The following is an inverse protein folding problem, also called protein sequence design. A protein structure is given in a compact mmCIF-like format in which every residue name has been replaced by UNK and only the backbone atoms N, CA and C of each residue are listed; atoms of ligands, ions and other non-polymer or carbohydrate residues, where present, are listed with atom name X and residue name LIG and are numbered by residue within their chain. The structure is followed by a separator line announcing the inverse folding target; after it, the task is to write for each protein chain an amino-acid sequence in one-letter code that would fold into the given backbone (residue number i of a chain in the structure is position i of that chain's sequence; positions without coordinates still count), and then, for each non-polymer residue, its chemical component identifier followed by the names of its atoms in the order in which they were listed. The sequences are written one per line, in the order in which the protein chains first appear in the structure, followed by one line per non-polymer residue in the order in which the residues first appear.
data_IF_133755231985
#
_entry.id   IF_133755231985
#
_cell.length_a   1.000
_cell.length_b   1.000
_cell.length_c   1.000
_cell.angle_alpha   90.00
_cell.angle_beta   90.00
_cell.angle_gamma   90.00
#
_symmetry.space_group_name_H-M   'P 1'
#
loop_
_entity.id
_entity.type
_entity.pdbx_description
1 polymer ?
#
# COMPACT_ATOMS: atom_id res chain seq x y z
N UNK A 1 11.87 -19.05 -10.94
CA UNK A 1 12.26 -17.90 -10.26
C UNK A 1 11.44 -18.14 -8.81
N UNK A 2 10.01 -18.66 -9.21
CA UNK A 2 9.32 -18.89 -7.51
C UNK A 2 9.59 -20.10 -7.46
N UNK A 3 9.92 -21.22 -7.77
CA UNK A 3 9.83 -22.40 -7.53
C UNK A 3 11.47 -22.35 -6.77
N UNK A 4 12.63 -22.15 -7.37
CA UNK A 4 13.86 -21.99 -7.30
C UNK A 4 13.80 -21.00 -5.38
N UNK A 5 12.95 -20.12 -4.84
CA UNK A 5 12.67 -19.06 -4.30
C UNK A 5 11.66 -18.94 -3.65
N UNK A 6 11.16 -20.20 -3.40
CA UNK A 6 10.05 -20.61 -2.41
C UNK A 6 10.40 -21.00 -1.09
N UNK A 7 9.92 -20.11 -0.40
CA UNK A 7 10.35 -19.97 1.43
C UNK A 7 11.03 -18.82 1.45
N UNK A 8 11.58 -18.33 0.66
CA UNK A 8 12.61 -16.88 0.93
C UNK A 8 11.85 -15.37 0.74
N UNK A 9 10.53 -15.73 -0.75
CA UNK A 9 9.41 -15.06 -1.07
C UNK A 9 8.25 -14.81 0.03
N UNK A 10 8.17 -13.44 0.56
CA UNK A 10 6.99 -13.61 1.31
C UNK A 10 5.40 -13.94 -0.17
N UNK A 11 4.58 -13.87 0.54
CA UNK A 11 2.93 -14.22 0.11
C UNK A 11 2.98 -13.34 -0.97
N UNK A 12 3.16 -11.84 -0.24
CA UNK A 12 2.76 -10.49 -1.20
C UNK A 12 3.46 -10.82 -2.53
N UNK A 13 4.71 -10.99 -2.32
CA UNK A 13 5.93 -10.09 -3.25
C UNK A 13 5.38 -12.01 -4.50
N UNK A 14 5.39 -12.98 -4.20
CA UNK A 14 4.74 -13.92 -4.87
C UNK A 14 3.15 -13.57 -5.37
N UNK A 15 2.57 -12.94 -4.96
CA UNK A 15 1.76 -12.37 -5.41
C UNK A 15 1.75 -11.54 -7.00
N UNK A 16 2.54 -10.28 -6.59
CA UNK A 16 3.04 -9.72 -7.25
C UNK A 16 4.00 -10.43 -9.04
N UNK A 17 4.75 -11.43 -8.80
CA UNK A 17 5.33 -12.31 -9.78
C UNK A 17 4.21 -12.82 -10.74
N UNK A 18 2.97 -13.72 -9.97
CA UNK A 18 2.15 -14.34 -10.34
C UNK A 18 1.29 -13.05 -11.29
N UNK A 19 1.12 -11.49 -10.97
CA UNK A 19 0.43 -11.01 -11.69
C UNK A 19 1.14 -10.36 -12.79
N UNK A 20 2.50 -10.41 -12.32
CA UNK A 20 3.65 -9.95 -13.69
C UNK A 20 3.41 -11.27 -14.58
N UNK A 21 3.76 -12.39 -14.51
CA UNK A 21 3.31 -13.37 -14.89
C UNK A 21 2.00 -13.13 -16.28
N UNK A 22 1.13 -12.83 -15.83
CA UNK A 22 -0.11 -12.90 -16.62
C UNK A 22 -0.21 -11.77 -17.04
N UNK A 23 0.35 -10.48 -16.89
CA UNK A 23 0.70 -9.36 -17.99
C UNK A 23 1.61 -9.95 -19.11
N UNK A 24 2.66 -10.66 -18.75
CA UNK A 24 3.97 -11.26 -19.55
C UNK A 24 3.19 -11.95 -20.61
N UNK A 25 2.68 -12.67 -19.93
CA UNK A 25 1.98 -14.12 -21.12
C UNK A 25 0.76 -12.97 -22.00
N UNK A 26 -0.12 -11.81 -21.70
CA UNK A 26 -0.95 -11.31 -22.06
C UNK A 26 0.01 -10.86 -23.56
N UNK A 27 1.10 -10.06 -23.31
CA UNK A 27 1.88 -8.92 -23.58
C UNK A 27 2.64 -9.94 -25.08
N UNK A 28 3.09 -10.96 -24.58
CA UNK A 28 3.65 -12.04 -25.50
C UNK A 28 2.73 -12.31 -26.45
N UNK A 29 1.35 -13.15 -26.03
CA UNK A 29 0.40 -13.38 -27.14
C UNK A 29 0.00 -12.08 -28.27
N UNK A 30 -0.07 -10.94 -27.54
CA UNK A 30 -0.89 -9.75 -28.49
C UNK A 30 0.53 -9.62 -29.51
N UNK A 31 1.65 -9.90 -29.04
CA UNK A 31 2.69 -9.56 -29.79
C UNK A 31 3.19 -11.22 -31.20
N UNK A 32 2.37 -12.06 -30.52
CA UNK A 32 2.88 -13.10 -31.42
C UNK A 32 4.50 -13.60 -30.65
N UNK A 33 4.80 -13.76 -29.61
CA UNK A 33 6.26 -13.75 -28.97
C UNK A 33 6.58 -14.72 -28.00
N UNK A 34 5.41 -15.88 -28.30
CA UNK A 34 5.53 -16.67 -27.27
C UNK A 34 6.23 -17.67 -26.77
N UNK A 35 7.14 -17.79 -28.22
CA UNK A 35 8.30 -18.50 -28.42
C UNK A 35 10.09 -17.85 -27.84
N UNK A 36 9.76 -16.77 -27.61
CA UNK A 36 10.55 -15.36 -27.55
C UNK A 36 12.10 -15.99 -26.82
N UNK A 37 13.54 -16.23 -27.26
CA UNK A 37 14.17 -16.53 -25.78
C UNK A 37 14.44 -15.41 -25.40
N UNK A 38 15.51 -15.48 -23.95
CA UNK A 38 15.81 -14.14 -23.46
C UNK A 38 16.79 -13.47 -24.45
N UNK A 39 17.60 -14.05 -25.16
CA UNK A 39 18.91 -13.14 -25.96
C UNK A 39 17.93 -12.60 -26.58
N UNK A 40 16.73 -12.69 -27.34
CA UNK A 40 16.05 -12.27 -28.33
C UNK A 40 15.30 -10.97 -27.75
N UNK A 41 15.20 -10.80 -26.15
CA UNK A 41 14.54 -9.55 -25.62
C UNK A 41 15.77 -8.33 -25.69
N UNK A 42 15.46 -7.47 -26.75
CA UNK A 42 16.20 -6.31 -27.01
C UNK A 42 15.41 -4.97 -26.27
N UNK A 43 15.86 -3.65 -26.62
CA UNK A 43 15.37 -2.28 -26.02
C UNK A 43 14.33 -2.02 -26.65
N UNK A 44 14.14 -2.79 -28.07
CA UNK A 44 12.78 -2.30 -28.56
C UNK A 44 11.51 -3.26 -28.00
N UNK A 45 11.89 -4.79 -27.43
CA UNK A 45 10.90 -5.49 -27.26
C UNK A 45 10.24 -5.05 -25.95
N UNK A 46 11.63 -4.40 -24.83
CA UNK A 46 11.38 -3.27 -23.91
C UNK A 46 10.33 -2.33 -23.56
N UNK A 47 11.00 -1.78 -24.49
CA UNK A 47 9.72 -0.44 -25.22
C UNK A 47 8.54 -0.45 -25.42
N UNK A 48 7.65 -1.56 -26.12
CA UNK A 48 6.74 -2.52 -26.63
C UNK A 48 6.14 -3.32 -25.44
N UNK A 49 6.77 -3.58 -24.73
CA UNK A 49 6.46 -3.99 -22.98
C UNK A 49 5.58 -2.66 -22.31
N UNK A 50 6.41 -1.26 -22.24
CA UNK A 50 6.51 -0.47 -21.59
C UNK A 50 5.29 0.50 -22.40
N UNK A 51 4.80 0.29 -23.55
CA UNK A 51 3.66 0.64 -24.42
C UNK A 51 3.01 -0.14 -24.01
N UNK A 52 3.12 -1.56 -23.96
CA UNK A 52 1.79 -2.08 -23.66
C UNK A 52 1.14 -1.97 -22.45
N UNK A 53 1.91 -1.89 -21.44
CA UNK A 53 1.58 -1.25 -19.74
C UNK A 53 0.68 0.33 -19.87
N UNK A 54 1.09 0.63 -20.74
CA UNK A 54 0.71 2.34 -20.09
C UNK A 54 -0.78 2.24 -21.11
N UNK A 55 -0.87 1.37 -22.95
CA UNK A 55 -1.70 0.89 -23.30
C UNK A 55 -3.12 0.65 -22.56
N UNK A 56 -2.75 -0.35 -21.69
CA UNK A 56 -3.53 -0.71 -20.38
C UNK A 56 -3.94 -0.38 -19.70
N UNK A 57 -4.08 1.22 -18.91
CA UNK A 57 -3.72 2.06 -18.25
C UNK A 57 -3.74 2.32 -17.47
N UNK A 58 -2.69 1.44 -17.34
CA UNK A 58 -1.94 1.14 -15.53
C UNK A 58 -1.02 2.16 -15.08
N UNK A 59 -1.29 2.82 -14.32
CA UNK A 59 -0.76 3.61 -12.99
C UNK A 59 0.93 3.17 -13.71
N UNK A 60 1.72 4.53 -13.32
CA UNK A 60 3.20 4.62 -13.70
C UNK A 60 3.89 3.65 -12.58
N UNK A 61 3.50 4.03 -11.05
CA UNK A 61 3.82 2.90 -10.20
C UNK A 61 4.01 1.54 -10.38
N UNK A 62 2.68 0.92 -11.00
CA UNK A 62 2.16 -0.15 -11.60
C UNK A 62 2.94 -0.43 -12.63
N UNK A 63 3.38 0.11 -13.38
CA UNK A 63 3.91 -0.02 -14.56
C UNK A 63 5.58 -0.38 -14.36
N UNK A 64 5.88 0.86 -13.75
CA UNK A 64 7.44 0.66 -13.00
C UNK A 64 7.82 -0.63 -12.32
N UNK A 65 7.01 -0.77 -11.62
CA UNK A 65 6.75 -2.39 -10.68
C UNK A 65 6.71 -3.58 -12.05
N UNK A 66 6.00 -3.33 -13.01
CA UNK A 66 5.99 -4.56 -13.75
C UNK A 66 7.65 -4.58 -14.48
N UNK A 67 8.20 -3.53 -14.88
CA UNK A 67 9.25 -3.18 -15.35
C UNK A 67 10.28 -3.58 -14.44
N UNK A 68 10.42 -3.48 -13.44
CA UNK A 68 11.07 -4.13 -12.52
C UNK A 68 11.32 -5.59 -12.55
N UNK A 69 10.01 -6.27 -12.58
CA UNK A 69 9.99 -8.31 -12.71
C UNK A 69 10.60 -8.32 -13.49
N UNK A 70 9.93 -8.05 -14.78
CA UNK A 70 10.90 -8.37 -16.18
C UNK A 70 12.71 -8.12 -16.00
N UNK A 71 13.00 -7.14 -15.85
CA UNK A 71 14.19 -6.71 -15.26
C UNK A 71 15.17 -8.02 -14.58
N UNK A 72 14.66 -7.89 -13.56
CA UNK A 72 14.62 -9.06 -12.50
C UNK A 72 14.88 -10.72 -13.18
N UNK A 73 13.65 -10.78 -13.57
CA UNK A 73 13.27 -12.06 -14.40
C UNK A 73 14.54 -12.27 -15.72
N UNK A 74 14.89 -11.10 -16.45
CA UNK A 74 16.48 -11.35 -17.01
C UNK A 74 17.58 -11.26 -16.51
N UNK A 75 18.26 -10.62 -15.20
CA UNK A 75 18.93 -10.70 -14.51
C UNK A 75 19.14 -12.62 -14.06
N UNK A 76 17.79 -13.36 -13.60
CA UNK A 76 17.68 -14.27 -13.08
C UNK A 76 18.41 -15.21 -14.41
N UNK A 77 17.60 -14.90 -15.48
CA UNK A 77 18.08 -15.99 -16.64
C UNK A 77 20.08 -15.99 -17.03
N UNK A 78 20.05 -14.26 -16.55
CA UNK A 78 21.96 -14.63 -16.71
C UNK A 78 22.78 -15.41 -15.67
N UNK A 79 21.79 -15.33 -14.39
CA UNK A 79 22.60 -15.89 -13.12
C UNK A 79 22.35 -17.69 -13.51
N UNK A 80 21.09 -17.90 -14.07
CA UNK A 80 20.98 -19.45 -14.79
C UNK A 80 21.57 -20.18 -15.87
N UNK A 81 22.02 -18.54 -16.80
CA UNK A 81 22.87 -19.11 -18.09
C UNK A 81 22.10 -19.37 -19.22
N UNK A 82 21.16 -18.70 -18.82
CA UNK A 82 19.44 -19.10 -19.50
C UNK A 82 19.98 -17.81 -21.78
N UNK A 83 20.80 -16.48 -21.15
CA UNK A 83 20.96 -16.03 -21.96
C UNK A 83 22.18 -15.62 -21.83
N UNK A 84 23.35 -14.78 -22.24
CA UNK A 84 24.63 -14.49 -22.94
C UNK A 84 24.57 -13.06 -22.51
N UNK A 85 23.56 -12.22 -22.92
CA UNK A 85 23.36 -11.10 -22.62
C UNK A 85 22.58 -10.29 -22.23
N UNK A 86 22.86 -9.03 -21.24
CA UNK A 86 21.37 -8.33 -20.37
C UNK A 86 21.82 -6.73 -20.66
N UNK A 87 22.04 -6.64 -21.82
CA UNK A 87 22.06 -5.52 -22.27
C UNK A 87 20.70 -4.10 -21.85
N UNK A 88 20.08 -4.83 -22.58
CA UNK A 88 18.43 -4.34 -22.42
C UNK A 88 17.85 -4.05 -20.64
N UNK A 89 19.12 -5.07 -19.67
CA UNK A 89 18.90 -4.72 -18.39
C UNK A 89 19.21 -3.50 -17.91
N UNK A 90 20.22 -3.05 -18.18
CA UNK A 90 21.27 -2.12 -17.95
C UNK A 90 20.90 -0.29 -18.45
N UNK A 91 20.13 -0.67 -20.02
CA UNK A 91 19.68 0.88 -20.19
C UNK A 91 17.87 0.86 -19.84
N UNK A 92 17.43 -0.27 -19.61
CA UNK A 92 16.04 0.18 -19.34
C UNK A 92 16.30 1.04 -17.69
N UNK A 93 15.99 2.25 -18.05
CA UNK A 93 16.01 3.73 -16.75
C UNK A 93 14.61 3.10 -16.48
N UNK A 94 14.10 3.12 -15.20
CA UNK A 94 13.41 3.37 -14.10
C UNK A 94 12.44 5.21 -15.05
N UNK A 95 11.36 5.07 -15.56
CA UNK A 95 10.94 6.27 -15.86
C UNK A 95 10.67 6.58 -13.90
N UNK A 96 11.16 8.22 -13.88
CA UNK A 96 10.72 8.34 -12.52
C UNK A 96 9.63 8.95 -12.83
N UNK A 97 8.25 8.31 -11.93
CA UNK A 97 7.27 9.52 -12.12
C UNK A 97 7.76 11.10 -11.90
N UNK A 98 7.68 11.80 -12.93
CA UNK A 98 7.69 13.50 -12.97
C UNK A 98 7.55 13.75 -11.46
N UNK A 99 8.33 14.72 -11.18
CA UNK A 99 7.85 15.45 -10.02
C UNK A 99 6.29 15.96 -9.45
N UNK A 100 6.08 16.21 -10.80
CA UNK A 100 4.09 16.48 -11.05
C UNK A 100 3.22 14.97 -10.22
N UNK A 101 4.04 13.77 -10.55
CA UNK A 101 3.32 12.74 -10.28
C UNK A 101 3.20 12.10 -8.99
N UNK A 102 4.47 12.80 -8.20
CA UNK A 102 4.60 12.84 -6.52
C UNK A 102 3.48 13.42 -6.26
N UNK A 103 3.03 12.46 -5.27
CA UNK A 103 1.46 12.63 -4.65
C UNK A 103 2.03 13.26 -3.66
N UNK A 104 1.29 14.58 -3.73
CA UNK A 104 1.76 15.29 -2.16
C UNK A 104 0.88 14.50 -1.34
N UNK A 105 1.81 13.94 -0.39
CA UNK A 105 1.67 13.20 0.78
C UNK A 105 0.29 13.84 2.06
N UNK A 106 -0.61 13.34 1.69
CA UNK A 106 -1.76 13.57 2.51
C UNK A 106 -1.84 13.20 3.86
N UNK A 107 -1.80 13.91 4.99
CA UNK A 107 -1.85 13.33 6.40
C UNK A 107 -2.96 14.23 6.95
N UNK A 108 -3.56 13.33 7.82
CA UNK A 108 -4.52 14.33 9.10
C UNK A 108 -3.29 15.03 10.25
N UNK A 109 -3.87 16.19 10.79
CA UNK A 109 -3.12 16.82 11.71
C UNK A 109 -3.86 16.43 13.10
N UNK A 110 -3.34 16.67 14.45
CA UNK A 110 -3.50 16.60 15.49
C UNK A 110 -5.18 17.12 15.57
N UNK A 111 -5.32 18.03 14.98
CA UNK A 111 -7.02 18.24 15.48
C UNK A 111 -7.70 17.66 14.56
N UNK A 112 -7.59 16.90 13.45
CA UNK A 112 -8.04 15.61 12.55
C UNK A 112 -8.65 14.51 13.40
N UNK A 113 -7.26 14.38 13.80
CA UNK A 113 -7.18 12.93 14.53
C UNK A 113 -8.07 13.20 15.95
N UNK A 114 -7.70 14.03 16.47
CA UNK A 114 -8.59 14.23 17.96
C UNK A 114 -10.25 14.12 17.48
N UNK A 115 -10.29 14.87 16.69
CA UNK A 115 -11.91 15.33 15.83
C UNK A 115 -12.59 13.90 15.51
N UNK A 116 -11.53 12.78 14.70
CA UNK A 116 -11.84 11.74 14.37
C UNK A 116 -12.32 10.75 15.46
N UNK A 117 -11.32 10.73 16.86
CA UNK A 117 -11.39 9.96 17.82
C UNK A 117 -13.12 10.37 18.27
N UNK A 118 -13.25 11.70 18.58
CA UNK A 118 -14.17 11.80 19.31
C UNK A 118 -15.94 11.90 18.70
N UNK A 119 -15.79 11.67 17.18
CA UNK A 119 -16.94 11.05 16.48
C UNK A 119 -17.67 10.00 16.88
N UNK A 120 -18.47 10.31 17.35
CA UNK A 120 -19.91 9.54 17.55
C UNK A 120 -20.26 8.47 16.33
N UNK A 121 -20.06 7.65 16.86
CA UNK A 121 -20.07 6.21 15.93
C UNK A 121 -21.25 5.17 16.63
N UNK A 122 -22.35 4.86 16.12
CA UNK A 122 -23.28 3.74 16.49
C UNK A 122 -22.89 2.32 16.33
N UNK A 123 -21.96 2.05 15.29
CA UNK A 123 -21.31 0.77 14.84
C UNK A 123 -19.95 0.49 15.93
N UNK A 124 -19.92 -0.50 16.36
CA UNK A 124 -19.17 -1.17 16.96
C UNK A 124 -17.97 -1.27 16.15
N UNK A 125 -17.88 -2.02 15.15
CA UNK A 125 -16.63 -2.16 13.99
C UNK A 125 -15.79 -1.02 13.45
N UNK A 126 -16.84 0.12 13.23
CA UNK A 126 -16.80 1.11 13.31
C UNK A 126 -15.67 1.76 13.89
N UNK A 127 -16.38 2.07 15.22
CA UNK A 127 -15.77 1.94 16.25
C UNK A 127 -14.20 1.75 16.34
N UNK A 128 -13.98 0.12 16.18
CA UNK A 128 -12.93 -0.44 16.80
C UNK A 128 -11.80 -0.44 15.62
N UNK A 129 -12.23 -0.10 14.07
CA UNK A 129 -11.45 0.65 13.68
C UNK A 129 -11.12 1.89 13.30
N UNK A 130 -11.99 2.88 13.79
CA UNK A 130 -11.66 4.46 14.11
C UNK A 130 -10.59 4.27 15.26
N UNK A 131 -10.35 3.15 16.52
CA UNK A 131 -9.28 3.31 17.29
C UNK A 131 -8.18 3.06 17.35
N UNK A 132 -8.17 1.65 16.38
CA UNK A 132 -7.24 1.04 15.71
C UNK A 132 -6.52 1.99 14.60
N UNK A 133 -7.20 2.80 14.19
CA UNK A 133 -6.53 4.06 12.93
C UNK A 133 -5.35 5.00 14.08
N UNK A 134 -6.56 5.44 14.94
CA UNK A 134 -6.11 6.47 15.90
C UNK A 134 -4.78 5.87 16.26
N UNK A 135 -5.18 4.82 16.76
CA UNK A 135 -3.56 4.69 17.72
C UNK A 135 -2.62 4.36 17.00
N UNK A 136 -2.40 4.02 15.69
CA UNK A 136 -1.53 3.46 14.90
C UNK A 136 -1.19 4.85 13.93
N UNK A 137 -1.54 5.98 14.17
CA UNK A 137 -1.41 7.24 13.68
C UNK A 137 -0.21 7.78 14.62
N UNK A 138 -1.05 7.67 16.01
CA UNK A 138 -0.19 8.35 17.39
C UNK A 138 1.09 7.37 17.27
N UNK A 139 1.05 6.06 17.32
CA UNK A 139 2.25 5.09 17.59
C UNK A 139 3.25 5.24 16.41
N UNK A 140 3.07 5.74 15.34
CA UNK A 140 3.26 5.48 14.13
C UNK A 140 4.10 4.51 13.23
N UNK A 141 2.72 3.63 13.72
CA UNK A 141 3.19 1.81 12.88
C UNK A 141 2.20 1.50 11.72
N UNK A 142 2.77 0.53 11.39
CA UNK A 142 2.86 -0.03 10.36
C UNK A 142 0.92 -0.84 10.50
N UNK A 143 0.02 -0.93 9.84
CA UNK A 143 -1.56 -1.76 10.30
C UNK A 143 -0.53 -2.91 10.23
N UNK A 144 -0.09 -4.03 9.79
CA UNK A 144 0.53 -5.11 9.84
C UNK A 144 1.00 -5.50 11.18
N UNK A 145 1.82 -4.71 11.62
CA UNK A 145 2.26 -4.23 13.08
C UNK A 145 1.52 -4.24 13.79
N UNK A 146 0.36 -3.38 13.96
CA UNK A 146 -0.33 -3.31 14.99
C UNK A 146 -1.33 -4.32 15.24
N UNK A 147 -2.15 -4.76 13.89
CA UNK A 147 -2.96 -5.57 14.14
C UNK A 147 -1.88 -7.37 15.16
N UNK A 148 -1.06 -7.22 15.01
CA UNK A 148 0.01 -8.52 15.46
C UNK A 148 0.38 -7.86 16.72
N UNK A 149 -0.26 -6.41 17.71
CA UNK A 149 0.02 -6.21 18.86
C UNK A 149 -1.32 -7.50 20.05
N UNK A 150 -0.50 -7.52 21.30
CA UNK A 150 -1.08 -7.98 22.13
C UNK A 150 -0.55 -7.43 23.56
N UNK A 151 -1.68 -8.41 24.93
CA UNK A 151 -1.41 -7.76 25.93
C UNK A 151 -0.15 -7.73 26.43
N UNK A 152 0.75 -8.83 25.60
CA UNK A 152 2.42 -9.18 26.04
C UNK A 152 3.30 -8.14 25.56
N UNK A 153 2.84 -7.49 24.90
CA UNK A 153 3.61 -6.55 24.00
C UNK A 153 3.79 -5.09 25.07
N UNK A 154 2.79 -5.19 26.11
CA UNK A 154 3.04 -3.91 26.84
C UNK A 154 3.49 -4.17 28.07
N UNK A 155 4.31 -2.70 28.67
CA UNK A 155 4.67 -2.84 30.17
C UNK A 155 4.65 -1.42 30.26
N UNK A 156 4.60 -0.82 31.86
CA UNK A 156 5.07 0.18 32.00
C UNK A 156 6.87 0.45 32.57
N UNK A 157 7.24 1.32 32.09
CA UNK A 157 8.73 1.83 32.99
C UNK A 157 8.92 3.02 33.30
N UNK A 158 9.16 3.34 34.27
CA UNK A 158 9.39 5.19 34.97
C UNK A 158 7.82 5.62 34.89
N UNK A 159 6.81 4.98 35.25
CA UNK A 159 5.49 5.24 34.92
C UNK A 159 4.80 6.03 33.40
N UNK A 160 5.57 5.58 32.40
CA UNK A 160 5.26 5.68 31.17
C UNK A 160 4.80 3.93 30.29
N UNK A 161 3.52 4.06 29.70
CA UNK A 161 3.16 2.90 29.31
C UNK A 161 3.92 2.27 27.97
N UNK A 162 5.12 1.74 27.57
CA UNK A 162 5.56 1.18 26.67
C UNK A 162 4.97 -0.57 25.63
N UNK A 163 5.39 -0.26 24.39
CA UNK A 163 4.70 -1.53 23.53
C UNK A 163 5.99 -2.05 22.76
N UNK A 164 6.15 -2.82 23.45
CA UNK A 164 7.33 -3.73 22.01
C UNK A 164 7.02 -4.53 21.22
N UNK A 165 7.65 -4.29 20.50
CA UNK A 165 7.23 -5.57 19.11
C UNK A 165 8.36 -5.21 18.29
N UNK A 166 8.05 -6.86 17.46
CA UNK A 166 9.35 -6.69 16.15
C UNK A 166 7.79 -6.72 15.16
N UNK A 167 8.92 -5.61 14.54
CA UNK A 167 7.95 -5.04 13.29
C UNK A 167 8.07 -6.53 11.84
N UNK A 168 7.02 -6.90 11.26
CA UNK A 168 6.78 -7.81 10.51
C UNK A 168 7.70 -7.69 9.35
N UNK A 169 8.06 -6.43 8.52
CA UNK A 169 8.82 -6.27 7.33
C UNK A 169 10.11 -5.96 7.41
N UNK A 170 10.72 -5.68 8.48
CA UNK A 170 11.99 -5.23 8.84
C UNK A 170 12.72 -6.36 9.72
N UNK A 171 11.80 -6.90 10.19
CA UNK A 171 12.25 -7.65 11.47
C UNK A 171 13.16 -6.83 12.94
N UNK A 172 13.25 -5.59 12.50
CA UNK A 172 13.81 -4.69 13.74
C UNK A 172 12.43 -5.05 14.92
N UNK A 173 13.17 -5.25 16.03
CA UNK A 173 12.74 -4.90 17.45
C UNK A 173 12.57 -3.41 17.67
N UNK A 174 11.83 -2.69 18.18
CA UNK A 174 10.76 -1.52 18.57
C UNK A 174 10.53 -1.06 20.09
N UNK A 175 11.06 -0.43 20.85
CA UNK A 175 10.22 0.11 21.93
C UNK A 175 9.44 1.44 21.60
N UNK A 176 8.08 1.35 21.62
CA UNK A 176 7.23 3.10 21.62
C UNK A 176 6.67 3.16 22.91
N UNK A 177 6.97 4.30 23.73
CA UNK A 177 6.55 4.50 24.53
C UNK A 177 5.28 5.49 24.21
N UNK A 178 4.36 5.05 24.80
CA UNK A 178 2.85 5.34 24.66
C UNK A 178 2.55 6.78 25.72
N UNK A 179 2.53 8.27 25.05
CA UNK A 179 2.75 9.28 25.47
C UNK A 179 1.29 10.19 25.79
N UNK A 180 0.77 9.97 24.50
CA UNK A 180 -0.56 10.90 24.14
C UNK A 180 -1.43 9.71 24.90
N UNK A 181 -2.50 11.16 25.42
CA UNK A 181 -3.78 10.37 26.36
C UNK A 181 -4.65 9.50 25.78
N UNK A 182 -5.06 9.84 24.48
CA UNK A 182 -5.83 9.00 23.90
C UNK A 182 -5.36 7.87 22.65
N UNK A 183 -4.07 7.49 22.87
CA UNK A 183 -3.45 6.19 22.98
C UNK A 183 -3.70 5.37 23.97
N UNK A 184 -3.19 6.36 25.08
CA UNK A 184 -3.49 4.86 26.75
C UNK A 184 -4.94 4.45 26.84
N UNK A 185 -6.13 5.37 26.60
CA UNK A 185 -7.14 5.21 26.45
C UNK A 185 -7.97 4.01 25.89
N UNK A 186 -7.18 4.20 24.43
CA UNK A 186 -7.55 3.09 23.53
C UNK A 186 -6.99 2.25 23.77
N UNK A 187 -5.87 2.05 24.03
CA UNK A 187 -5.27 0.76 24.99
C UNK A 187 -6.02 0.10 26.51
N UNK A 188 -6.14 1.04 27.10
CA UNK A 188 -6.93 0.20 28.32
C UNK A 188 -8.56 0.09 28.00
N UNK A 189 -8.94 0.88 26.79
CA UNK A 189 -10.11 -0.12 26.48
C UNK A 189 -10.77 -1.07 26.00
N UNK A 190 -9.81 -1.62 25.11
CA UNK A 190 -9.43 -2.85 24.66
C UNK A 190 -8.68 -4.08 25.94
N UNK A 191 -7.95 -3.32 26.83
CA UNK A 191 -7.22 -4.19 27.94
C UNK A 191 -6.44 -4.54 27.21
N UNK A 192 -5.36 -3.87 26.33
CA UNK A 192 -4.60 -4.17 25.89
C UNK A 192 -4.54 -5.48 24.77
N UNK A 193 -5.72 -5.97 24.13
CA UNK A 193 -5.58 -6.48 23.35
C UNK A 193 -6.63 -6.00 22.27
N UNK A 194 -5.78 -5.47 21.23
CA UNK A 194 -6.34 -4.56 20.27
C UNK A 194 -7.49 -5.65 19.16
N UNK A 195 -8.65 -5.09 18.76
CA UNK A 195 -9.26 -5.31 17.59
C UNK A 195 -8.69 -6.36 16.43
N UNK A 196 -8.99 -6.83 16.25
CA UNK A 196 -8.55 -8.30 14.84
C UNK A 196 -9.40 -7.96 13.80
N UNK A 197 -8.54 -6.96 13.18
CA UNK A 197 -9.28 -6.75 11.28
C UNK A 197 -8.67 -6.97 10.57
N UNK A 198 -9.18 -7.54 9.60
CA UNK A 198 -8.61 -7.80 8.22
C UNK A 198 -8.19 -6.68 7.32
N UNK A 199 -7.10 -6.04 7.18
CA UNK A 199 -6.73 -5.04 5.83
C UNK A 199 -8.06 -4.42 5.04
N UNK A 200 -8.29 -5.78 4.49
CA UNK A 200 -9.64 -5.11 3.40
C UNK A 200 -10.45 -4.62 4.51
N UNK A 201 -11.27 -5.08 5.29
CA UNK A 201 -12.12 -4.30 6.12
C UNK A 201 -12.38 -3.33 6.76
N UNK A 202 -10.86 -3.24 7.21
CA UNK A 202 -10.30 -1.87 7.75
C UNK A 202 -10.32 -0.65 6.86
N UNK A 203 -9.70 -0.78 6.14
CA UNK A 203 -9.62 0.01 4.25
C UNK A 203 -10.86 0.35 3.50
N UNK A 204 -11.88 -0.12 3.96
CA UNK A 204 -13.18 0.34 3.88
C UNK A 204 -13.65 1.30 4.35
N UNK A 205 -14.17 0.37 5.76
CA UNK A 205 -13.99 1.41 7.07
C UNK A 205 -13.71 2.51 7.52
N UNK A 206 -12.68 2.56 7.36
CA UNK A 206 -11.75 3.76 7.72
C UNK A 206 -12.12 4.85 6.98
N UNK A 207 -12.42 4.71 5.25
CA UNK A 207 -13.05 5.56 4.38
C UNK A 207 -14.51 5.87 4.76
N UNK A 208 -15.08 5.09 5.08
CA UNK A 208 -16.37 5.45 5.36
C UNK A 208 -16.88 6.61 6.46
N UNK A 209 -15.85 6.47 7.52
CA UNK A 209 -15.81 6.83 8.84
C UNK A 209 -14.61 8.51 8.62
N UNK A 210 -14.16 8.45 7.96
CA UNK A 210 -13.55 9.41 7.01
C UNK A 210 -14.92 10.23 6.58
N UNK A 211 -15.35 9.77 5.79
CA UNK A 211 -16.37 10.02 4.66
C UNK A 211 -17.42 11.08 5.94
N UNK A 212 -17.89 10.12 6.78
CA UNK A 212 -18.70 10.33 7.91
C UNK A 212 -18.14 11.94 8.63
N UNK A 213 -17.07 11.61 9.19
CA UNK A 213 -16.39 13.04 9.91
C UNK A 213 -16.61 14.20 8.80
N UNK A 214 -15.92 13.87 7.71
CA UNK A 214 -16.36 14.78 6.97
C UNK A 214 -17.65 15.59 6.70
N UNK A 215 -18.81 15.23 6.95
CA UNK A 215 -20.34 15.65 6.46
C UNK A 215 -20.67 16.39 7.96
N UNK A 216 -19.82 16.08 8.89
CA UNK A 216 -20.19 16.72 10.27
C UNK A 216 -19.08 17.97 10.82
N UNK A 217 -17.85 17.41 10.02
CA UNK A 217 -17.09 18.42 10.61
C UNK A 217 -16.53 19.05 8.64
N UNK A 218 -16.95 20.07 7.83
CA UNK A 218 -17.09 20.53 6.71
C UNK A 218 -15.31 20.77 6.59
N UNK A 219 -14.96 21.17 7.60
CA UNK A 219 -13.03 21.86 7.79
C UNK A 219 -12.31 20.37 7.94
N UNK A 220 -12.97 19.11 7.91
CA UNK A 220 -12.50 17.86 8.25
C UNK A 220 -12.13 17.51 6.52
N UNK A 221 -10.76 17.41 6.17
CA UNK A 221 -10.49 16.91 5.09
C UNK A 221 -10.10 18.18 4.20
N UNK A 222 -10.51 19.33 4.19
CA UNK A 222 -9.74 20.36 3.56
C UNK A 222 -8.37 20.50 2.56
N UNK A 223 -7.95 20.06 3.43
CA UNK A 223 -5.75 20.07 3.18
C UNK A 223 -6.37 18.45 2.02
N UNK A 224 -6.94 17.64 1.72
CA UNK A 224 -7.47 16.94 0.92
C UNK A 224 -7.68 17.60 -0.47
N UNK A 225 -8.60 18.84 -0.30
CA UNK A 225 -9.05 18.99 -1.46
C UNK A 225 -8.09 20.37 -1.99
N UNK A 226 -7.32 21.21 -1.12
CA UNK A 226 -6.56 22.47 -1.69
C UNK A 226 -5.55 21.60 -2.42
N UNK A 227 -5.10 20.19 -2.15
CA UNK A 227 -3.62 19.72 -2.53
C UNK A 227 -3.91 18.72 -4.05
N UNK A 228 -5.08 18.21 -4.27
CA UNK A 228 -5.53 17.20 -5.51
C UNK A 228 -4.74 17.95 -6.52
N UNK A 229 -4.24 17.13 -7.07
CA UNK A 229 -3.99 17.25 -8.75
C UNK A 229 -5.09 17.32 -9.75
N UNK A 230 -5.15 18.11 -10.61
CA UNK A 230 -5.97 18.16 -11.76
C UNK A 230 -6.53 16.35 -11.97
N UNK A 231 -5.60 15.67 -11.54
CA UNK A 231 -5.91 14.24 -12.56
C UNK A 231 -6.62 13.73 -10.91
N UNK A 232 -6.35 13.23 -10.49
CA UNK A 232 -7.19 13.25 -8.79
C UNK A 232 -8.40 13.55 -8.99
N UNK A 233 -8.61 14.58 -8.97
CA UNK A 233 -9.92 15.41 -9.40
C UNK A 233 -11.14 14.74 -10.40
N UNK A 234 -9.36 14.37 -11.50
CA UNK A 234 -11.12 13.45 -12.48
C UNK A 234 -10.86 12.17 -11.92
N UNK A 235 -10.36 11.40 -11.23
CA UNK A 235 -10.56 10.20 -10.72
C UNK A 235 -11.54 10.22 -9.50
N UNK A 236 -11.51 11.14 -8.79
CA UNK A 236 -12.67 11.44 -8.03
C UNK A 236 -13.80 11.61 -8.55
N UNK A 237 -13.68 12.30 -9.32
CA UNK A 237 -15.15 13.23 -10.27
C UNK A 237 -15.78 11.49 -10.94
N UNK A 238 -14.90 10.62 -11.22
CA UNK A 238 -15.24 9.05 -11.74
C UNK A 238 -15.54 8.36 -11.20
N UNK A 239 -15.23 8.50 -10.06
CA UNK A 239 -15.72 7.73 -9.16
C UNK A 239 -16.82 8.08 -8.06
N UNK A 240 -17.38 9.21 -7.99
CA UNK A 240 -18.52 9.91 -7.52
C UNK A 240 -19.57 9.53 -8.86
N UNK A 241 -19.21 9.77 -10.04
CA UNK A 241 -20.32 9.09 -10.91
C UNK A 241 -20.49 7.45 -11.35
N UNK A 242 -19.55 6.82 -10.46
CA UNK A 242 -19.64 5.53 -10.20
C UNK A 242 -20.57 4.86 -8.94
N UNK A 243 -20.76 5.65 -7.74
CA UNK A 243 -21.60 5.47 -6.72
C UNK A 243 -22.54 6.39 -7.90
N UNK A 244 -22.91 7.33 -8.05
CA UNK A 244 -23.93 7.72 -8.13
C UNK A 244 -25.07 7.23 -9.15
N UNK A 245 -24.16 6.19 -9.62
CA UNK A 245 -25.12 5.08 -11.05
C UNK A 245 -25.50 3.50 -9.94
N UNK A 246 -25.04 3.63 -9.13
CA UNK A 246 -25.64 2.41 -7.91
C UNK A 246 -26.36 2.29 -6.86
N UNK A 247 -26.84 3.74 -7.03
CA UNK A 247 -27.75 4.26 -6.03
C UNK A 247 -29.00 4.71 -7.07
N UNK A 248 -29.38 4.39 -8.10
CA UNK A 248 -29.93 4.78 -9.45
C UNK A 248 -30.93 3.82 -10.11
#
# INVERSE_FOLDING_TARGET
ILIKKRGVYSDSTIAVYLHFRGILTEFLKKNKMQNIKFDDITVTTANKFTKFLSDKGLMMNTQNKMRNCLRKLCYFALDEKLCTDISVCRLWESHEASAKESRTEIFLDDTEINYLYSLGLSDREMQQVRDVFVLATLVGQRFSDMIAIDSDCFYTDMGVLNCRLTQQKTKTDVVIPITEDIAVEICEKYDYNLPKVSIQKFNVLIKEICRRAMVVCPSFGDMFVTQLTAKEMHAEESYRKLTERKES
#
